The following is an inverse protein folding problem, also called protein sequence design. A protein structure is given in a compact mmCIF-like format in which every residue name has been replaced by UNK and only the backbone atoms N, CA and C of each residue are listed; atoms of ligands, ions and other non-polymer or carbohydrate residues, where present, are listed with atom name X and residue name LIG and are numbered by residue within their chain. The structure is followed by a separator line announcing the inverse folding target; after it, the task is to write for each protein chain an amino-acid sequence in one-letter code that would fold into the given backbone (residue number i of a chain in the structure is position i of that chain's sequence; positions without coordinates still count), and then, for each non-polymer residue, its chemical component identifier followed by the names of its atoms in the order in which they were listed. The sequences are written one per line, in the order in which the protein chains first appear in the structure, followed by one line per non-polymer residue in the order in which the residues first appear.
data_IF_113517942659
#
_entry.id   IF_113517942659
#
_cell.length_a   1.000
_cell.length_b   1.000
_cell.length_c   1.000
_cell.angle_alpha   90.00
_cell.angle_beta   90.00
_cell.angle_gamma   90.00
#
_symmetry.space_group_name_H-M   'P 1'
#
loop_
_entity.id
_entity.type
_entity.pdbx_description
1 polymer ?
#
# COMPACT_ATOMS: atom_id res chain seq x y z
N UNK A 1 -0.46 7.03 33.55
CA UNK A 1 -1.63 6.78 34.37
C UNK A 1 -2.61 7.64 34.28
N UNK A 2 -3.03 8.63 33.58
CA UNK A 2 -4.26 9.11 33.92
C UNK A 2 -5.55 8.49 32.51
N UNK A 3 -6.59 8.85 32.60
CA UNK A 3 -7.73 7.92 32.42
C UNK A 3 -7.58 8.61 30.64
N UNK A 4 -7.18 9.29 30.46
CA UNK A 4 -6.89 9.58 29.26
C UNK A 4 -5.54 9.32 28.02
N UNK A 5 -4.92 9.19 28.95
CA UNK A 5 -3.27 8.27 28.64
C UNK A 5 -3.63 7.13 28.33
N UNK A 6 -4.32 6.63 29.31
CA UNK A 6 -4.70 5.03 29.12
C UNK A 6 -5.34 4.29 28.05
N UNK A 7 -6.92 5.45 27.96
CA UNK A 7 -7.90 5.51 26.56
C UNK A 7 -6.61 5.54 24.90
N UNK A 8 -5.74 6.33 25.42
CA UNK A 8 -4.98 6.53 24.23
C UNK A 8 -4.60 5.73 23.73
N UNK A 9 -2.95 5.01 24.34
CA UNK A 9 -2.49 3.21 24.87
C UNK A 9 -3.41 2.60 24.27
N UNK A 10 -4.60 2.55 24.77
CA UNK A 10 -5.54 1.07 24.20
C UNK A 10 -6.10 1.50 22.61
N UNK A 11 -6.35 2.67 22.44
CA UNK A 11 -6.66 2.95 20.83
C UNK A 11 -5.49 2.52 19.68
N UNK A 12 -3.97 3.31 20.28
CA UNK A 12 -2.97 3.06 19.91
C UNK A 12 -2.66 4.41 18.88
N UNK A 13 -4.10 4.33 18.25
CA UNK A 13 -3.83 5.66 16.60
C UNK A 13 -4.92 6.25 16.17
N UNK A 14 -5.32 6.75 15.77
CA UNK A 14 -6.49 7.44 14.74
C UNK A 14 -6.60 6.67 14.12
N UNK A 15 -8.25 6.41 13.64
CA UNK A 15 -8.00 5.71 12.36
C UNK A 15 -9.60 6.54 11.67
N UNK A 16 -8.92 6.18 10.36
CA UNK A 16 -9.23 7.73 9.43
C UNK A 16 -10.44 6.49 8.13
N UNK A 17 -11.97 6.82 8.28
CA UNK A 17 -12.17 6.59 7.46
C UNK A 17 -12.63 7.49 6.27
N UNK A 18 -13.61 6.93 4.89
CA UNK A 18 -13.62 7.88 4.24
C UNK A 18 -14.98 8.99 4.62
N UNK A 19 -15.69 8.59 5.60
CA UNK A 19 -16.78 9.77 6.21
C UNK A 19 -16.47 10.10 7.51
N UNK A 20 -15.30 9.71 8.12
CA UNK A 20 -15.17 9.88 9.46
C UNK A 20 -13.59 9.70 9.88
N UNK A 21 -13.63 10.17 11.14
CA UNK A 21 -12.39 10.05 11.79
C UNK A 21 -12.47 9.33 13.15
N UNK A 22 -12.11 8.14 13.57
CA UNK A 22 -12.34 7.74 15.28
C UNK A 22 -10.61 8.24 15.43
N UNK A 23 -10.75 9.40 16.53
CA UNK A 23 -9.09 9.76 16.53
C UNK A 23 -8.69 8.93 17.69
N UNK A 24 -7.42 9.22 18.09
CA UNK A 24 -6.54 8.63 19.30
C UNK A 24 -7.04 9.65 20.45
N UNK A 25 -7.19 10.88 20.54
CA UNK A 25 -7.84 11.71 21.70
C UNK A 25 -9.11 12.45 21.25
N UNK A 26 -9.68 12.56 22.68
CA UNK A 26 -10.86 13.56 22.62
C UNK A 26 -11.00 14.50 21.11
N UNK A 27 -11.73 14.79 20.40
CA UNK A 27 -11.97 16.00 19.82
C UNK A 27 -11.69 17.34 20.47
N UNK A 28 -12.02 17.92 21.44
CA UNK A 28 -11.68 19.11 22.12
C UNK A 28 -10.10 19.30 21.54
N UNK A 29 -9.43 18.01 22.13
CA UNK A 29 -7.90 17.78 22.78
C UNK A 29 -7.24 17.92 20.82
N UNK A 30 -7.59 17.12 20.12
CA UNK A 30 -6.93 17.19 18.82
C UNK A 30 -7.46 17.71 18.10
N UNK A 31 -8.50 18.21 18.32
CA UNK A 31 -9.07 19.19 16.98
C UNK A 31 -9.13 20.42 17.77
N UNK A 32 -8.89 20.91 18.98
CA UNK A 32 -8.79 22.10 19.91
C UNK A 32 -7.17 22.89 19.89
N UNK A 33 -7.48 21.95 21.83
CA UNK A 33 -5.76 22.64 21.94
C UNK A 33 -4.50 22.15 21.34
N UNK A 34 -4.86 20.80 21.05
CA UNK A 34 -3.17 20.18 20.34
C UNK A 34 -2.94 20.68 19.22
N UNK A 35 -4.19 21.07 18.16
CA UNK A 35 -4.37 21.15 17.13
C UNK A 35 -3.43 22.82 16.74
N UNK A 36 -2.88 22.76 15.78
CA UNK A 36 -1.68 24.12 15.54
C UNK A 36 -2.82 24.79 13.95
N UNK A 37 -3.68 25.41 15.10
CA UNK A 37 -4.58 26.65 14.30
C UNK A 37 -4.59 27.82 13.67
N UNK A 38 -4.30 28.39 12.60
CA UNK A 38 -3.66 29.75 12.38
C UNK A 38 -4.51 31.16 13.33
N UNK A 39 -3.23 32.06 13.90
CA UNK A 39 -3.29 32.86 14.12
C UNK A 39 -3.61 32.34 15.89
N UNK A 40 -3.86 31.62 16.56
CA UNK A 40 -3.40 31.34 17.74
C UNK A 40 -2.31 30.85 18.34
N UNK A 41 -2.09 31.03 19.74
CA UNK A 41 -0.55 30.85 20.58
C UNK A 41 -0.94 29.13 20.87
N UNK A 42 -0.23 28.38 20.41
CA UNK A 42 -0.20 26.95 20.63
C UNK A 42 0.99 26.43 21.24
N UNK A 43 1.12 25.56 21.98
CA UNK A 43 2.52 25.28 22.28
C UNK A 43 3.03 23.81 21.89
N UNK A 44 4.13 23.77 21.34
CA UNK A 44 4.54 22.86 20.68
C UNK A 44 5.72 21.88 21.30
N UNK A 45 6.37 21.20 20.78
CA UNK A 45 7.83 20.24 21.09
C UNK A 45 8.44 20.64 19.42
N UNK A 46 9.35 21.48 19.16
CA UNK A 46 9.50 22.07 17.85
C UNK A 46 11.25 21.54 17.92
N UNK A 47 11.79 21.51 16.66
CA UNK A 47 12.67 20.66 16.32
C UNK A 47 13.50 22.27 15.06
N UNK A 48 14.69 22.63 15.55
CA UNK A 48 15.64 23.19 14.95
C UNK A 48 16.45 22.24 14.04
N UNK A 49 16.17 22.38 12.50
CA UNK A 49 17.26 21.53 11.91
C UNK A 49 18.14 22.58 10.80
N UNK A 50 19.62 22.24 10.79
CA UNK A 50 20.04 22.57 10.11
C UNK A 50 20.62 21.98 8.98
N UNK A 51 20.36 21.93 7.67
CA UNK A 51 20.96 21.43 6.70
C UNK A 51 21.80 21.98 5.79
N UNK A 52 22.73 20.85 5.42
CA UNK A 52 24.15 20.93 4.42
C UNK A 52 23.17 20.97 2.65
N UNK A 53 23.83 22.30 1.92
CA UNK A 53 23.44 22.30 0.43
C UNK A 53 22.89 20.88 -0.41
N UNK A 54 23.64 19.95 -0.21
CA UNK A 54 23.47 18.27 -0.26
C UNK A 54 22.46 17.87 0.33
N UNK A 55 21.60 18.06 1.55
CA UNK A 55 20.28 17.47 2.49
C UNK A 55 20.70 16.92 3.45
N UNK A 56 22.42 16.63 4.42
CA UNK A 56 22.65 16.10 5.18
C UNK A 56 21.93 16.81 6.46
N UNK A 57 21.81 16.62 7.12
CA UNK A 57 21.57 16.93 8.41
C UNK A 57 22.55 17.29 9.29
N UNK A 58 23.06 18.37 9.46
CA UNK A 58 24.20 18.68 9.96
C UNK A 58 24.07 19.08 11.51
N UNK A 59 23.13 19.55 12.44
CA UNK A 59 22.69 19.53 13.22
C UNK A 59 21.34 19.34 13.79
N UNK A 60 20.79 19.27 15.04
CA UNK A 60 19.21 19.27 15.90
C UNK A 60 19.25 19.88 16.88
N UNK A 61 18.23 20.32 17.36
CA UNK A 61 18.12 20.89 18.41
C UNK A 61 16.29 20.80 19.11
N UNK A 62 16.14 20.13 19.55
CA UNK A 62 14.81 19.87 20.36
C UNK A 62 14.24 20.89 21.76
N UNK A 63 13.27 21.91 21.58
CA UNK A 63 12.95 22.67 22.64
C UNK A 63 11.34 22.64 22.53
N UNK A 64 10.83 23.24 23.82
CA UNK A 64 9.61 23.95 24.10
C UNK A 64 9.27 24.87 23.37
N UNK A 65 8.47 25.15 22.80
CA UNK A 65 8.22 26.62 22.00
C UNK A 65 6.48 27.03 22.44
N UNK A 66 6.81 28.51 21.91
CA UNK A 66 4.94 29.00 22.08
C UNK A 66 4.93 29.43 20.58
N UNK A 67 4.35 28.89 19.28
CA UNK A 67 3.97 28.87 18.09
C UNK A 67 2.87 29.91 17.82
N UNK A 68 2.50 30.63 17.02
CA UNK A 68 1.48 30.97 16.54
C UNK A 68 1.12 31.11 14.84
N UNK A 69 1.07 30.14 14.51
CA UNK A 69 0.57 29.92 12.86
C UNK A 69 0.28 30.91 12.18
N UNK A 70 1.16 30.99 11.02
CA UNK A 70 0.53 32.45 10.29
C UNK A 70 -0.62 32.21 9.10
N UNK A 71 -0.86 30.91 8.70
CA UNK A 71 -1.67 30.18 7.53
C UNK A 71 -2.22 29.01 8.09
N UNK A 72 -3.38 28.96 7.60
CA UNK A 72 -3.77 27.04 7.20
C UNK A 72 -3.63 27.25 5.54
N UNK A 73 -2.44 25.93 4.24
CA UNK A 73 -2.70 25.93 3.53
C UNK A 73 -3.39 24.32 3.03
N UNK A 74 -3.86 23.85 2.30
CA UNK A 74 -4.10 22.63 1.61
C UNK A 74 -2.26 21.99 0.88
N UNK A 75 -2.29 21.36 0.83
CA UNK A 75 -1.35 20.47 -0.34
C UNK A 75 -1.06 21.43 -1.77
N UNK A 76 -2.10 21.21 -1.51
CA UNK A 76 -3.22 22.06 -3.60
C UNK A 76 -2.40 23.53 -3.08
N UNK A 77 -2.98 24.16 -2.77
CA UNK A 77 -2.81 25.31 -2.32
C UNK A 77 -0.89 25.69 -2.36
N UNK A 78 -0.64 24.85 -1.56
CA UNK A 78 1.12 25.32 -1.19
C UNK A 78 1.50 24.96 -2.01
N UNK A 79 0.96 23.81 -3.16
CA UNK A 79 1.76 23.51 -4.69
C UNK A 79 1.38 24.82 -5.86
N UNK A 80 0.00 25.08 -5.45
CA UNK A 80 -0.03 26.06 -6.38
C UNK A 80 0.33 27.53 -6.17
N UNK A 81 0.50 27.36 -5.06
CA UNK A 81 1.77 28.73 -4.72
C UNK A 81 2.79 29.32 -4.97
N UNK A 82 3.42 27.73 -4.97
CA UNK A 82 5.04 27.22 -5.41
C UNK A 82 4.94 27.69 -6.86
N UNK A 83 4.30 27.53 -7.53
CA UNK A 83 4.01 27.40 -9.22
C UNK A 83 3.60 28.46 -10.00
N UNK A 84 3.65 29.53 -9.28
CA UNK A 84 3.20 30.72 -9.33
C UNK A 84 1.11 31.23 -9.95
N UNK A 85 1.06 30.00 -9.89
CA UNK A 85 -0.65 30.08 -10.18
C UNK A 85 -0.94 30.91 -9.33
N UNK A 86 -2.26 31.98 -9.75
CA UNK A 86 -3.36 32.79 -9.00
C UNK A 86 -4.56 31.69 -8.80
N UNK A 87 -5.15 32.18 -7.69
CA UNK A 87 -6.80 31.37 -7.44
C UNK A 87 -7.65 32.45 -7.99
N UNK A 88 -8.81 32.19 -7.89
CA UNK A 88 -9.86 32.95 -8.78
C UNK A 88 -10.18 34.63 -8.19
N UNK A 89 -9.39 34.71 -7.15
CA UNK A 89 -9.80 35.47 -6.14
C UNK A 89 -8.14 36.18 -6.04
N UNK A 90 -6.88 35.67 -6.58
CA UNK A 90 -6.25 36.86 -7.13
C UNK A 90 -4.65 36.65 -5.80
N UNK A 91 -5.10 35.63 -5.08
CA UNK A 91 -3.70 35.47 -4.34
C UNK A 91 -4.20 33.95 -3.63
N UNK A 92 -2.94 33.20 -4.23
CA UNK A 92 -3.20 31.72 -3.25
C UNK A 92 -2.19 31.99 -2.15
N UNK A 93 -1.66 32.44 -1.40
CA UNK A 93 -0.52 33.11 -0.83
C UNK A 93 -0.39 34.38 -0.91
N UNK A 94 -0.32 35.67 0.15
CA UNK A 94 0.36 36.66 0.27
C UNK A 94 1.97 36.66 -0.73
N UNK A 95 2.50 37.51 -0.98
CA UNK A 95 3.88 37.94 -1.89
C UNK A 95 4.69 37.60 -0.50
N UNK A 96 4.55 37.69 0.58
CA UNK A 96 5.33 37.84 1.77
C UNK A 96 5.39 36.45 2.28
N UNK A 97 4.26 35.37 2.16
CA UNK A 97 4.17 34.04 2.70
C UNK A 97 5.11 33.38 1.63
N UNK A 98 4.96 33.61 0.77
CA UNK A 98 5.52 33.04 -0.59
C UNK A 98 6.94 33.22 -0.79
N UNK A 99 7.52 34.37 -0.76
CA UNK A 99 9.35 34.77 -1.11
C UNK A 99 9.58 34.19 0.61
N UNK A 100 9.08 34.49 1.94
CA UNK A 100 9.68 33.88 3.42
C UNK A 100 9.55 32.50 3.85
N UNK A 101 8.69 31.74 3.62
CA UNK A 101 8.41 30.44 4.02
C UNK A 101 8.46 29.53 2.53
N UNK A 102 7.09 29.59 2.03
CA UNK A 102 7.16 28.65 0.57
C UNK A 102 8.17 28.48 -0.12
N UNK A 103 9.01 29.52 -0.33
CA UNK A 103 9.70 28.96 -1.53
C UNK A 103 11.52 28.50 -0.77
N UNK A 104 12.12 28.97 0.43
CA UNK A 104 13.05 28.71 1.21
C UNK A 104 12.80 27.15 1.57
N UNK A 105 11.40 26.98 1.65
CA UNK A 105 10.93 25.61 2.00
C UNK A 105 10.78 24.44 1.19
N UNK A 106 10.87 24.85 0.13
CA UNK A 106 10.77 24.34 -1.72
C UNK A 106 12.98 24.03 -1.75
N UNK A 107 13.27 25.25 -1.28
CA UNK A 107 14.78 25.00 -1.19
C UNK A 107 15.59 24.04 -0.99
N UNK A 108 14.97 23.99 0.62
CA UNK A 108 14.93 22.88 1.68
C UNK A 108 14.37 21.31 1.21
N UNK A 109 13.76 21.31 0.29
CA UNK A 109 13.22 20.25 -0.06
C UNK A 109 14.06 19.46 -1.08
N UNK A 110 13.99 20.31 -1.97
CA UNK A 110 15.41 19.83 -3.24
C UNK A 110 16.58 19.45 -3.15
N UNK A 111 16.87 20.19 -2.05
CA UNK A 111 18.33 19.34 -1.12
C UNK A 111 18.00 17.94 -0.57
N UNK A 112 17.05 17.79 0.69
CA UNK A 112 16.54 16.78 1.34
C UNK A 112 15.82 16.06 0.31
N UNK A 113 15.53 15.81 -1.37
CA UNK A 113 14.81 14.96 -2.18
C UNK A 113 16.13 14.10 -2.79
N UNK A 114 17.12 15.54 -2.82
CA UNK A 114 18.36 15.28 -3.77
C UNK A 114 19.18 13.75 -2.63
N UNK A 115 19.31 14.42 -1.04
CA UNK A 115 19.61 13.39 -0.58
C UNK A 115 18.99 12.08 -0.10
N UNK A 116 17.60 11.77 -0.19
CA UNK A 116 16.81 10.48 -0.55
C UNK A 116 17.17 9.93 -1.78
N UNK A 117 17.84 10.78 -2.87
CA UNK A 117 17.55 9.72 -3.81
C UNK A 117 19.36 9.03 -3.80
N UNK A 118 19.78 10.26 -3.33
CA UNK A 118 21.55 9.53 -3.21
C UNK A 118 21.46 8.36 -1.90
N UNK A 119 20.56 8.34 -0.84
CA UNK A 119 20.11 7.31 0.06
C UNK A 119 19.80 6.32 -0.16
N UNK A 120 19.26 6.61 -1.76
CA UNK A 120 18.10 5.09 -2.46
C UNK A 120 17.51 4.30 -1.60
N UNK A 121 16.56 5.02 -1.20
CA UNK A 121 14.90 4.94 -1.00
C UNK A 121 14.83 3.72 -1.73
N UNK A 122 13.81 2.74 -1.39
CA UNK A 122 12.48 1.87 -2.09
C UNK A 122 11.56 2.75 -2.48
N UNK A 123 12.01 3.09 -4.10
CA UNK A 123 10.79 3.92 -4.98
C UNK A 123 9.37 3.12 -5.49
N UNK A 124 8.56 2.42 -4.52
CA UNK A 124 7.48 2.10 -5.06
C UNK A 124 6.59 3.49 -5.42
N UNK A 125 5.96 2.92 -6.69
CA UNK A 125 4.80 4.23 -6.96
C UNK A 125 3.62 2.72 -7.35
N UNK A 126 2.53 3.03 -6.51
CA UNK A 126 1.24 2.07 -6.43
C UNK A 126 0.30 3.31 -6.23
N UNK A 127 -0.87 3.50 -6.96
CA UNK A 127 -1.50 3.93 -6.89
C UNK A 127 -2.72 4.47 -5.73
N UNK A 128 -2.67 5.18 -4.93
CA UNK A 128 -4.00 5.14 -4.11
C UNK A 128 -4.90 6.27 -4.47
N UNK A 129 -6.48 5.34 -4.14
CA UNK A 129 -7.32 5.71 -4.59
C UNK A 129 -8.34 6.49 -3.46
N UNK A 130 -9.09 7.56 -3.55
CA UNK A 130 -9.62 8.29 -2.94
C UNK A 130 -10.93 8.52 -3.26
N UNK A 131 -11.84 7.96 -1.70
CA UNK A 131 -13.32 8.26 -2.04
C UNK A 131 -14.10 9.78 -1.75
N UNK A 132 -14.66 10.39 -2.71
CA UNK A 132 -14.95 11.46 -2.26
C UNK A 132 -16.71 11.35 -1.81
N UNK A 133 -17.01 11.97 -0.75
CA UNK A 133 -18.26 11.60 -0.07
C UNK A 133 -19.16 13.26 -0.25
N UNK A 134 -20.14 12.90 -0.99
CA UNK A 134 -21.37 14.17 -1.17
C UNK A 134 -21.92 14.11 0.40
N UNK A 135 -22.62 15.70 -0.01
CA UNK A 135 -23.13 16.44 1.39
C UNK A 135 -24.58 15.69 1.56
N UNK A 136 -24.95 14.71 1.01
CA UNK A 136 -26.42 13.61 1.27
C UNK A 136 -25.45 12.43 2.18
N UNK A 137 -23.96 12.17 2.48
CA UNK A 137 -23.56 11.38 3.12
C UNK A 137 -23.63 10.00 1.99
N UNK A 138 -23.80 10.03 0.60
CA UNK A 138 -23.52 9.06 -0.52
C UNK A 138 -21.79 8.94 -1.30
N UNK A 139 -21.38 8.09 -1.93
CA UNK A 139 -20.06 8.51 -2.75
C UNK A 139 -20.69 9.17 -3.59
N UNK A 140 -20.11 10.15 -3.67
CA UNK A 140 -20.04 10.76 -5.41
C UNK A 140 -19.33 10.49 -6.32
N UNK A 141 -17.71 10.60 -5.47
CA UNK A 141 -16.85 9.78 -6.68
C UNK A 141 -15.43 8.98 -6.06
N UNK A 142 -14.90 7.83 -6.72
CA UNK A 142 -13.49 7.58 -6.72
C UNK A 142 -12.56 7.72 -7.22
N UNK A 143 -11.22 8.60 -7.11
CA UNK A 143 -10.75 9.14 -7.87
C UNK A 143 -9.33 8.73 -7.69
N UNK A 144 -8.61 8.09 -8.11
CA UNK A 144 -6.70 8.14 -8.09
C UNK A 144 -6.04 9.83 -7.12
N UNK A 145 -5.73 9.43 -6.37
CA UNK A 145 -5.17 10.39 -5.04
C UNK A 145 -4.01 11.04 -5.70
N UNK A 146 -4.26 12.32 -6.08
CA UNK A 146 -3.04 13.36 -6.28
C UNK A 146 -1.94 13.35 -5.72
N UNK A 147 -0.59 13.05 -6.44
CA UNK A 147 0.55 13.37 -5.68
C UNK A 147 1.53 14.45 -6.01
N UNK A 148 1.04 15.19 -5.28
CA UNK A 148 2.09 17.01 -5.84
C UNK A 148 3.40 16.76 -5.01
N UNK A 149 4.51 18.09 -5.22
CA UNK A 149 5.44 18.26 -4.27
C UNK A 149 5.37 18.39 -2.94
N UNK A 150 4.57 19.31 -2.74
CA UNK A 150 4.29 19.81 -1.33
C UNK A 150 4.01 19.07 -0.50
N UNK A 151 3.01 17.52 -1.13
CA UNK A 151 3.22 16.24 -0.60
C UNK A 151 4.32 15.65 0.15
N UNK A 152 5.11 15.51 -0.44
CA UNK A 152 6.80 14.93 -0.80
C UNK A 152 7.90 15.97 0.28
N UNK A 153 7.31 17.48 0.25
CA UNK A 153 8.29 18.01 0.63
C UNK A 153 7.70 18.03 2.54
N UNK A 154 6.56 18.05 2.80
CA UNK A 154 6.28 17.91 4.23
C UNK A 154 6.69 16.01 4.29
N UNK A 155 6.54 15.04 3.50
CA UNK A 155 7.16 13.72 3.80
C UNK A 155 8.44 14.09 4.30
N UNK A 156 9.93 14.40 3.80
CA UNK A 156 11.30 14.53 4.15
C UNK A 156 11.35 15.77 5.57
N UNK A 157 10.45 16.18 5.46
CA UNK A 157 10.84 16.91 6.61
C UNK A 157 10.17 16.25 7.78
N UNK A 158 9.27 15.60 8.08
CA UNK A 158 8.73 15.07 8.68
C UNK A 158 9.67 13.80 8.68
N UNK A 159 10.14 13.26 7.88
CA UNK A 159 11.49 12.20 7.98
C UNK A 159 12.90 12.71 8.65
N UNK A 160 13.23 13.69 8.08
CA UNK A 160 14.71 14.43 8.70
C UNK A 160 14.43 14.55 10.31
N UNK A 161 13.26 15.13 10.83
CA UNK A 161 12.30 15.49 12.09
C UNK A 161 12.07 13.82 13.07
N UNK A 162 11.89 12.68 12.21
CA UNK A 162 12.10 11.61 13.28
C UNK A 162 13.37 10.80 13.18
N UNK A 163 14.36 11.28 12.43
CA UNK A 163 15.34 10.62 12.39
C UNK A 163 16.46 11.54 13.39
N UNK A 164 15.74 13.10 13.59
CA UNK A 164 16.75 13.77 14.20
C UNK A 164 16.25 13.39 15.93
N UNK A 165 15.02 12.79 15.85
CA UNK A 165 14.31 12.42 17.41
C UNK A 165 15.01 11.53 17.74
N UNK A 166 15.36 10.29 16.77
CA UNK A 166 16.22 9.05 17.03
C UNK A 166 17.43 8.60 17.61
N UNK A 167 18.08 10.16 16.83
CA UNK A 167 19.75 10.49 17.28
C UNK A 167 19.57 11.22 17.99
N UNK A 168 18.56 11.83 18.95
CA UNK A 168 18.67 12.13 20.23
C UNK A 168 18.57 11.57 21.19
N UNK A 169 17.52 10.95 21.54
CA UNK A 169 17.31 9.77 22.29
C UNK A 169 18.22 8.64 22.31
N UNK A 170 19.16 7.95 21.57
CA UNK A 170 20.29 7.05 21.54
C UNK A 170 21.51 8.05 22.26
N UNK A 171 21.73 9.40 21.78
CA UNK A 171 22.82 10.31 22.75
C UNK A 171 22.35 10.28 23.72
N UNK A 172 21.17 10.89 24.30
CA UNK A 172 20.75 10.42 25.79
C UNK A 172 20.66 9.41 26.45
N UNK A 173 21.06 7.75 25.84
CA UNK A 173 20.17 7.08 26.55
C UNK A 173 19.31 6.46 26.95
N UNK A 174 17.78 7.13 26.35
CA UNK A 174 16.92 7.08 26.69
C UNK A 174 15.92 6.24 25.58
N UNK A 175 14.99 5.40 26.30
CA UNK A 175 14.13 4.46 25.98
C UNK A 175 13.51 5.33 24.64
N UNK A 176 13.87 4.55 23.67
CA UNK A 176 12.95 4.68 22.05
C UNK A 176 11.87 3.38 21.35
N UNK A 177 10.76 4.07 21.36
CA UNK A 177 10.11 2.86 20.24
C UNK A 177 10.36 3.37 19.10
N UNK A 178 11.58 2.54 18.41
CA UNK A 178 11.97 2.44 17.07
C UNK A 178 10.83 1.98 15.71
N UNK A 179 11.00 2.88 14.53
CA UNK A 179 9.79 2.18 13.73
C UNK A 179 10.94 1.61 12.79
N UNK A 180 10.98 -0.03 12.80
CA UNK A 180 12.02 -0.40 12.19
C UNK A 180 10.91 -1.19 10.82
N UNK A 181 12.01 -1.41 10.05
CA UNK A 181 11.71 -2.18 8.59
C UNK A 181 12.71 -2.89 8.34
N UNK A 182 12.42 -4.22 8.24
CA UNK A 182 13.07 -5.81 8.06
C UNK A 182 13.52 -5.58 6.81
N UNK A 183 14.60 -6.41 6.56
CA UNK A 183 14.52 -7.00 4.49
C UNK A 183 13.60 -7.92 4.56
N UNK A 184 13.19 -8.25 3.16
CA UNK A 184 12.03 -9.46 3.05
C UNK A 184 13.06 -10.66 3.50
N UNK A 185 11.89 -11.64 3.49
CA UNK A 185 12.32 -13.07 4.46
C UNK A 185 12.56 -13.69 3.17
N UNK A 186 13.54 -14.84 3.26
CA UNK A 186 14.00 -15.60 2.35
C UNK A 186 13.43 -16.58 1.42
N UNK A 187 12.18 -16.92 2.17
CA UNK A 187 11.03 -17.64 1.32
C UNK A 187 10.92 -16.46 0.21
N UNK A 188 10.14 -15.09 0.50
CA UNK A 188 9.44 -14.22 -0.21
C UNK A 188 10.62 -14.05 -1.34
N UNK A 189 11.73 -13.60 -0.87
CA UNK A 189 12.94 -13.07 -2.01
C UNK A 189 13.18 -14.63 -2.91
N UNK A 190 12.78 -15.63 -2.72
CA UNK A 190 12.90 -16.71 -3.65
C UNK A 190 11.64 -16.49 -4.76
N UNK A 191 10.17 -16.65 -3.87
CA UNK A 191 9.24 -16.03 -5.03
C UNK A 191 9.46 -14.74 -5.62
N UNK A 192 10.08 -13.92 -5.50
CA UNK A 192 10.04 -12.61 -6.22
C UNK A 192 11.40 -13.10 -7.44
N UNK A 193 12.08 -13.48 -6.90
CA UNK A 193 13.15 -14.03 -7.89
C UNK A 193 12.54 -15.36 -9.03
N UNK A 194 12.24 -16.22 -8.75
CA UNK A 194 11.30 -17.11 -10.01
C UNK A 194 10.38 -16.11 -10.34
N UNK A 195 9.78 -15.44 -10.12
CA UNK A 195 8.46 -14.38 -10.79
C UNK A 195 9.46 -13.73 -12.19
N UNK A 196 10.53 -12.75 -11.13
CA UNK A 196 11.47 -12.05 -12.18
C UNK A 196 11.83 -12.63 -13.23
N UNK A 197 12.53 -13.93 -13.14
CA UNK A 197 13.17 -14.67 -14.03
C UNK A 197 12.28 -14.89 -15.53
N UNK A 198 11.15 -14.80 -15.02
CA UNK A 198 9.75 -15.51 -15.74
C UNK A 198 9.35 -14.18 -16.94
N UNK A 199 10.55 -12.91 -16.23
CA UNK A 199 10.09 -11.69 -16.84
C UNK A 199 11.25 -11.38 -17.53
N UNK A 200 12.23 -12.35 -17.42
CA UNK A 200 13.40 -11.76 -17.97
C UNK A 200 14.39 -10.68 -17.14
N UNK A 201 14.23 -10.85 -16.15
CA UNK A 201 14.93 -9.92 -14.55
C UNK A 201 15.85 -10.79 -13.90
N UNK A 202 16.31 -11.30 -14.00
CA UNK A 202 16.86 -12.49 -12.95
C UNK A 202 18.00 -11.46 -11.82
N UNK A 203 17.43 -12.31 -10.61
CA UNK A 203 18.21 -11.43 -9.35
C UNK A 203 19.34 -12.82 -9.05
N UNK A 204 20.11 -12.36 -8.69
CA UNK A 204 21.48 -13.40 -8.25
C UNK A 204 21.29 -14.06 -7.15
N UNK A 205 21.59 -15.18 -6.84
CA UNK A 205 21.48 -16.59 -5.60
C UNK A 205 22.45 -16.12 -4.62
N UNK A 206 21.51 -15.74 -3.55
CA UNK A 206 22.02 -15.63 -2.24
C UNK A 206 23.01 -14.53 -1.83
N UNK A 207 22.36 -12.90 -2.51
CA UNK A 207 22.66 -12.05 -2.36
C UNK A 207 21.94 -11.84 -1.44
N UNK A 208 22.09 -10.59 -0.46
CA UNK A 208 21.18 -9.82 0.83
C UNK A 208 20.83 -8.69 -0.39
N UNK A 209 19.51 -8.11 -0.94
CA UNK A 209 19.33 -7.87 -1.12
C UNK A 209 18.88 -5.72 -0.68
N UNK A 210 19.86 -5.11 -1.59
CA UNK A 210 19.36 -3.75 -1.14
C UNK A 210 18.37 -2.88 -1.47
N UNK A 211 17.78 -1.85 -0.72
CA UNK A 211 16.69 -1.47 -1.71
C UNK A 211 17.59 -0.46 -3.27
N UNK A 212 18.30 -0.42 -3.34
CA UNK A 212 19.11 0.34 -3.88
C UNK A 212 18.93 -0.55 -5.76
N UNK A 213 19.18 -2.39 -5.54
CA UNK A 213 18.94 -3.27 -6.50
C UNK A 213 17.66 -3.59 -6.74
N UNK A 214 16.34 -3.28 -6.16
CA UNK A 214 15.13 -3.01 -6.24
C UNK A 214 14.93 -1.68 -7.32
N UNK A 215 15.30 -0.51 -7.22
CA UNK A 215 15.10 0.67 -7.82
C UNK A 215 16.03 -0.24 -9.15
N UNK A 216 17.24 -0.57 -9.39
CA UNK A 216 17.80 -0.67 -10.42
C UNK A 216 16.68 -2.44 -10.87
N UNK A 217 15.74 -2.69 -10.96
CA UNK A 217 15.10 -3.46 -11.37
C UNK A 217 13.91 -2.58 -11.94
N UNK A 218 13.06 -1.85 -10.97
CA UNK A 218 11.90 -0.65 -11.12
C UNK A 218 12.11 0.15 -12.44
N UNK A 219 13.73 0.62 -12.50
CA UNK A 219 14.01 1.55 -13.46
C UNK A 219 13.77 0.75 -14.78
N UNK A 220 14.33 -0.75 -14.90
CA UNK A 220 14.26 -1.47 -15.88
C UNK A 220 12.86 -1.50 -16.93
N UNK A 221 11.97 -1.99 -15.66
CA UNK A 221 10.22 -1.78 -16.30
C UNK A 221 9.25 -0.34 -16.32
N UNK A 222 10.26 0.51 -15.91
CA UNK A 222 9.25 1.70 -15.21
C UNK A 222 8.60 2.16 -16.87
N UNK A 223 9.10 2.05 -18.19
CA UNK A 223 8.42 2.65 -19.11
C UNK A 223 7.65 1.42 -20.15
N UNK A 224 7.47 0.49 -19.35
CA UNK A 224 7.10 -0.99 -19.93
C UNK A 224 5.65 -1.18 -19.51
N UNK A 225 4.51 -1.98 -20.03
CA UNK A 225 3.33 -2.51 -19.31
C UNK A 225 3.97 -3.54 -18.09
N UNK A 226 4.95 -3.74 -18.00
CA UNK A 226 4.98 -4.76 -16.58
C UNK A 226 5.40 -3.74 -15.07
N UNK A 227 5.48 -2.60 -15.46
CA UNK A 227 5.78 -1.72 -14.38
C UNK A 227 5.17 -1.55 -12.93
N UNK A 228 3.60 -1.94 -13.38
CA UNK A 228 3.24 -1.91 -12.21
C UNK A 228 2.98 -3.37 -11.74
N UNK A 229 3.03 -4.02 -12.27
CA UNK A 229 2.90 -5.34 -11.81
C UNK A 229 4.30 -6.11 -11.29
N UNK A 230 5.48 -4.98 -11.24
CA UNK A 230 6.98 -5.59 -10.73
C UNK A 230 6.91 -4.58 -9.47
N UNK A 231 6.20 -3.45 -9.42
CA UNK A 231 6.38 -2.68 -8.35
C UNK A 231 5.68 -3.45 -7.39
N UNK A 232 4.23 -3.58 -7.75
CA UNK A 232 3.02 -4.31 -6.78
C UNK A 232 4.07 -5.80 -6.37
N UNK A 233 4.62 -6.72 -6.95
CA UNK A 233 5.30 -8.22 -6.59
C UNK A 233 6.11 -7.99 -5.40
N UNK A 234 7.40 -6.76 -5.79
CA UNK A 234 8.02 -6.32 -5.18
C UNK A 234 7.60 -6.01 -3.63
N UNK A 235 6.74 -4.63 -3.71
CA UNK A 235 6.06 -4.13 -2.33
C UNK A 235 5.13 -5.76 -1.47
N UNK A 236 4.98 -6.87 -2.12
CA UNK A 236 3.98 -7.93 -1.41
C UNK A 236 5.07 -8.62 -1.14
N UNK A 237 6.40 -8.34 -1.65
CA UNK A 237 7.99 -9.63 -0.96
C UNK A 237 8.46 -8.43 0.12
N UNK A 238 7.87 -7.12 0.32
CA UNK A 238 8.65 -6.36 1.67
C UNK A 238 8.63 -6.79 2.61
N UNK A 239 8.85 -6.78 3.81
CA UNK A 239 8.84 -6.96 5.22
C UNK A 239 7.29 -6.07 5.75
N UNK A 240 6.23 -6.19 6.91
CA UNK A 240 6.00 -4.94 7.35
C UNK A 240 6.66 -4.38 8.50
N UNK A 241 6.95 -2.96 8.49
CA UNK A 241 7.25 -2.16 9.39
C UNK A 241 6.62 -2.50 10.80
N UNK A 242 7.63 -2.55 11.87
CA UNK A 242 6.50 -2.31 13.28
C UNK A 242 7.30 -1.37 14.52
N UNK A 243 6.76 -1.28 15.45
CA UNK A 243 7.37 -0.35 16.54
C UNK A 243 8.31 -1.63 17.21
N UNK A 244 9.61 -1.45 17.75
CA UNK A 244 10.46 -2.42 18.25
C UNK A 244 11.20 -1.28 19.12
N UNK A 245 11.57 -1.38 20.62
CA UNK A 245 12.98 -0.96 21.12
C UNK A 245 14.07 -1.28 20.40
N UNK A 246 14.16 -2.31 19.97
CA UNK A 246 15.46 -2.72 19.49
C UNK A 246 15.92 -1.96 17.76
N UNK A 247 16.59 -1.37 17.71
CA UNK A 247 17.11 -0.76 16.74
C UNK A 247 17.79 -1.76 15.38
N UNK A 248 16.73 -2.09 14.13
CA UNK A 248 17.97 -3.15 13.63
C UNK A 248 17.57 -2.20 11.78
N UNK A 249 17.13 -0.76 12.14
CA UNK A 249 17.24 0.24 10.62
C UNK A 249 15.57 0.28 10.44
N UNK A 250 15.60 0.66 9.04
CA UNK A 250 14.30 0.74 8.19
C UNK A 250 14.45 0.52 6.76
N UNK A 251 14.64 -0.49 6.61
CA UNK A 251 14.91 -1.22 5.24
C UNK A 251 14.48 -0.23 4.11
N UNK A 252 12.84 -0.46 4.15
CA UNK A 252 12.75 0.71 3.00
C UNK A 252 12.93 2.57 2.47
N UNK A 253 13.16 2.76 3.70
CA UNK A 253 13.66 4.04 3.94
C UNK A 253 15.14 4.14 3.66
N UNK A 254 16.01 3.16 3.58
CA UNK A 254 17.31 3.18 3.86
C UNK A 254 18.38 3.80 5.25
N UNK A 255 17.11 3.88 6.51
CA UNK A 255 17.50 4.55 7.30
C UNK A 255 18.32 3.85 8.52
N UNK A 256 19.48 3.94 8.94
CA UNK A 256 19.98 3.01 10.38
C UNK A 256 19.16 3.53 11.43
N UNK A 257 18.79 4.54 11.95
CA UNK A 257 17.77 4.77 13.08
C UNK A 257 16.57 5.19 12.37
N UNK A 258 15.12 5.25 12.95
CA UNK A 258 14.10 6.16 12.68
C UNK A 258 13.06 5.46 13.84
N UNK A 259 12.33 6.66 14.25
CA UNK A 259 11.17 6.37 15.04
C UNK A 259 9.91 7.50 14.92
N UNK A 260 8.71 7.60 14.88
CA UNK A 260 7.70 8.77 14.50
C UNK A 260 7.95 9.84 16.25
N UNK A 261 7.93 11.13 15.59
CA UNK A 261 8.18 12.21 16.39
C UNK A 261 6.53 13.08 15.95
N UNK A 262 6.42 12.62 14.74
CA UNK A 262 5.77 14.49 13.87
C UNK A 262 3.91 14.28 14.35
N UNK A 263 3.86 13.01 15.06
CA UNK A 263 2.13 12.40 15.03
C UNK A 263 1.26 12.38 16.54
N UNK A 264 1.84 13.19 17.14
CA UNK A 264 1.36 12.61 18.63
C UNK A 264 -0.09 12.51 19.08
N UNK A 265 -0.47 13.68 18.17
CA UNK A 265 -2.27 13.65 18.31
C UNK A 265 -3.18 12.48 18.22
N UNK A 266 -2.49 11.86 17.23
CA UNK A 266 -2.88 10.57 16.06
C UNK A 266 -2.47 8.80 16.65
N UNK A 267 -0.90 9.29 17.25
CA UNK A 267 -0.42 8.34 17.14
C UNK A 267 0.67 8.01 18.48
N UNK A 268 0.00 6.81 19.31
CA UNK A 268 1.04 6.88 20.76
C UNK A 268 2.21 6.65 20.96
N UNK A 269 2.80 6.07 19.70
CA UNK A 269 4.02 6.12 19.65
C UNK A 269 5.10 7.29 20.05
N UNK A 270 4.41 8.23 18.85
CA UNK A 270 5.47 9.97 18.84
C UNK A 270 5.13 9.75 20.21
N UNK A 271 3.97 10.05 20.79
CA UNK A 271 3.53 10.22 22.45
C UNK A 271 4.82 10.31 23.59
N UNK A 272 5.26 8.54 23.13
CA UNK A 272 6.31 8.27 23.86
C UNK A 272 7.37 8.94 23.35
N UNK A 273 7.79 9.10 21.95
CA UNK A 273 8.38 9.84 21.72
C UNK A 273 9.02 10.52 22.10
N UNK A 274 8.01 11.94 22.54
CA UNK A 274 7.88 13.31 23.03
C UNK A 274 8.10 13.19 24.58
N UNK A 275 7.45 12.22 25.39
CA UNK A 275 7.79 12.18 26.77
C UNK A 275 9.21 11.83 26.87
N UNK A 276 9.87 10.80 26.02
CA UNK A 276 11.68 10.53 26.12
C UNK A 276 12.23 11.62 26.13
N UNK A 277 11.43 12.35 24.55
CA UNK A 277 12.41 13.65 24.65
C UNK A 277 12.79 14.77 25.86
N UNK A 278 11.50 14.80 26.26
CA UNK A 278 11.30 15.49 27.48
C UNK A 278 12.12 15.72 28.74
N UNK A 279 12.31 14.41 28.92
CA UNK A 279 12.92 13.92 29.89
C UNK A 279 14.22 13.74 29.81
N UNK A 280 15.24 13.42 28.44
CA UNK A 280 16.08 13.05 27.78
C UNK A 280 16.56 14.57 28.00
N UNK A 281 16.30 15.54 27.89
CA UNK A 281 16.73 17.03 27.26
C UNK A 281 16.60 17.75 28.31
N UNK A 282 15.67 17.02 29.76
CA UNK A 282 15.18 18.44 30.86
C UNK A 282 14.70 19.00 30.72
N UNK A 283 13.30 18.97 29.43
CA UNK A 283 12.76 20.04 28.95
C UNK A 283 11.44 20.63 29.94
N UNK A 284 11.39 20.27 30.90
CA UNK A 284 10.12 20.46 31.88
C UNK A 284 9.30 19.12 32.47
N UNK A 285 8.14 19.31 33.09
CA UNK A 285 7.41 18.15 33.76
C UNK A 285 6.80 17.68 32.20
N UNK A 286 6.21 16.29 32.58
CA UNK A 286 5.74 15.13 31.58
C UNK A 286 6.73 14.69 30.49
N UNK A 287 7.80 14.33 31.48
CA UNK A 287 8.91 13.48 30.85
C UNK A 287 8.29 12.14 30.62
N UNK A 288 8.91 11.17 29.96
CA UNK A 288 8.66 9.53 30.02
C UNK A 288 9.28 8.90 31.68
N UNK A 289 8.09 8.20 32.48
CA UNK A 289 8.44 7.70 33.34
C UNK A 289 8.65 6.47 33.19
N UNK A 290 9.42 5.39 33.70
CA UNK A 290 10.36 3.90 33.11
C UNK A 290 9.88 2.99 33.76
N UNK A 291 9.38 3.33 34.98
CA UNK A 291 9.32 2.45 35.83
C UNK A 291 8.35 1.67 35.28
N UNK A 292 8.51 0.30 35.45
CA UNK A 292 7.18 -0.74 34.85
C UNK A 292 7.04 -0.61 33.49
N UNK A 293 7.32 0.13 32.85
CA UNK A 293 7.32 -0.04 31.21
C UNK A 293 8.10 -1.42 30.49
N UNK A 294 7.27 -2.09 29.93
CA UNK A 294 7.81 -3.09 28.62
C UNK A 294 7.47 -2.73 27.56
N UNK A 295 8.94 -1.91 26.73
CA UNK A 295 9.04 -1.18 25.80
C UNK A 295 8.64 -2.26 24.55
N UNK A 296 9.13 -3.79 24.99
CA UNK A 296 8.37 -4.79 23.71
C UNK A 296 7.20 -5.08 23.69
N UNK A 297 6.45 -5.30 24.80
CA UNK A 297 5.19 -5.49 24.76
C UNK A 297 4.37 -4.12 24.32
N UNK A 298 4.63 -3.04 24.51
CA UNK A 298 3.84 -1.82 23.54
C UNK A 298 4.51 -1.86 22.10
N UNK A 299 5.64 -2.21 21.55
CA UNK A 299 5.96 -2.45 20.71
C UNK A 299 5.02 -3.11 19.94
N UNK A 300 4.92 -4.42 20.11
CA UNK A 300 3.98 -5.46 19.85
C UNK A 300 2.37 -4.76 19.80
N UNK A 301 1.99 -4.34 20.94
CA UNK A 301 0.86 -3.92 21.22
C UNK A 301 0.32 -2.53 19.88
N UNK A 302 1.39 -1.74 20.14
CA UNK A 302 0.99 -0.28 19.16
C UNK A 302 1.18 -1.30 17.20
N UNK A 303 1.54 -1.85 17.44
CA UNK A 303 1.94 -3.22 15.60
C UNK A 303 1.05 -3.51 16.13
N UNK A 304 0.37 -3.80 16.51
CA UNK A 304 -1.05 -5.04 16.32
C UNK A 304 -2.72 -3.46 16.25
N UNK A 305 -2.25 -2.72 16.95
CA UNK A 305 -3.46 -1.19 16.67
C UNK A 305 -3.44 -0.95 15.82
N UNK A 306 -2.03 -0.34 15.34
CA UNK A 306 -2.14 0.23 14.03
C UNK A 306 -2.43 -0.98 12.52
N UNK A 307 -2.33 -1.84 12.87
CA UNK A 307 -1.79 -3.21 12.02
C UNK A 307 -4.35 -2.89 11.66
N UNK A 308 -4.50 -3.33 13.03
CA UNK A 308 -6.20 -3.54 13.19
C UNK A 308 -6.54 -2.05 12.41
N UNK A 309 -6.22 -0.97 12.35
CA UNK A 309 -6.74 0.51 11.90
C UNK A 309 -6.46 0.24 10.74
N UNK A 310 -5.17 -0.03 9.66
CA UNK A 310 -5.18 0.28 8.53
C UNK A 310 -6.30 -1.16 7.84
N UNK A 311 -6.35 -2.65 8.67
CA UNK A 311 -7.35 -2.98 7.77
C UNK A 311 -8.79 -2.50 7.66
N UNK A 312 -9.31 -1.83 9.28
CA UNK A 312 -10.81 -1.35 9.07
C UNK A 312 -10.72 -0.02 8.05
N UNK A 313 -9.83 0.69 7.69
CA UNK A 313 -9.86 1.59 6.97
C UNK A 313 -9.91 0.66 5.46
N UNK A 314 -9.30 0.13 5.21
CA UNK A 314 -9.49 -0.95 3.56
C UNK A 314 -10.49 -1.72 3.66
N UNK A 315 -10.86 -1.96 4.42
CA UNK A 315 -12.55 -2.63 5.07
C UNK A 315 -13.54 -1.59 4.38
N UNK A 316 -13.44 -0.85 5.19
CA UNK A 316 -14.81 0.63 5.19
C UNK A 316 -14.34 1.29 3.24
N UNK A 317 -13.12 1.34 2.70
CA UNK A 317 -13.18 2.24 1.50
C UNK A 317 -13.65 1.25 0.67
N UNK A 318 -13.25 -0.10 0.97
CA UNK A 318 -13.70 -1.33 -0.37
C UNK A 318 -15.23 -1.38 -0.07
N UNK A 319 -15.96 -1.04 1.29
CA UNK A 319 -17.71 -0.96 1.22
C UNK A 319 -17.97 -0.03 0.91
N UNK A 320 -17.51 1.28 0.81
CA UNK A 320 -17.81 2.73 0.10
C UNK A 320 -17.80 2.29 -1.43
N UNK A 321 -16.89 2.02 -2.05
CA UNK A 321 -16.46 1.24 -3.27
C UNK A 321 -17.40 0.19 -3.68
N UNK A 322 -17.52 -0.25 -3.12
CA UNK A 322 -18.40 -1.15 -3.54
C UNK A 322 -20.08 -0.99 -3.68
N UNK A 323 -20.42 0.12 -2.45
CA UNK A 323 -21.47 0.50 -2.53
C UNK A 323 -22.09 1.39 -3.80
N UNK A 324 -20.33 2.47 -4.19
CA UNK A 324 -21.04 2.72 -5.26
C UNK A 324 -20.91 2.68 -6.86
N UNK A 325 -20.46 1.27 -7.10
CA UNK A 325 -20.31 0.48 -7.65
C UNK A 325 -21.63 -0.59 -8.36
N UNK A 326 -22.58 -0.72 -7.04
CA UNK A 326 -23.49 -1.44 -7.36
C UNK A 326 -24.49 -0.54 -8.17
N UNK A 327 -24.87 0.24 -8.37
CA UNK A 327 -25.70 1.04 -9.69
C UNK A 327 -25.08 0.66 -10.95
N UNK A 328 -23.49 0.33 -10.85
CA UNK A 328 -23.05 0.17 -12.62
C UNK A 328 -23.10 -1.46 -12.84
N UNK A 329 -23.35 -2.49 -11.72
CA UNK A 329 -23.74 -3.79 -12.08
C UNK A 329 -24.35 -3.97 -13.70
N UNK A 330 -23.62 -4.49 -14.11
CA UNK A 330 -23.99 -5.21 -15.41
C UNK A 330 -22.98 -4.35 -15.93
N UNK A 331 -22.75 -3.28 -15.99
CA UNK A 331 -21.68 -2.39 -16.85
C UNK A 331 -20.35 -3.43 -17.43
N UNK A 332 -19.84 -2.69 -18.51
CA UNK A 332 -18.50 -3.17 -19.12
C UNK A 332 -17.74 -2.30 -18.51
N UNK A 333 -16.16 -3.08 -18.02
CA UNK A 333 -15.11 -2.07 -17.62
C UNK A 333 -13.97 -2.74 -18.19
N UNK A 334 -12.51 -2.26 -18.05
CA UNK A 334 -11.60 -3.08 -17.95
C UNK A 334 -10.70 -2.71 -16.67
N UNK A 335 -10.10 -3.69 -16.39
CA UNK A 335 -9.16 -3.83 -15.46
C UNK A 335 -7.98 -5.16 -15.93
N UNK A 336 -7.20 -4.81 -14.42
CA UNK A 336 -5.74 -5.51 -14.46
C UNK A 336 -5.78 -6.95 -13.35
N UNK A 337 -5.21 -7.85 -13.44
CA UNK A 337 -5.13 -9.21 -12.93
C UNK A 337 -4.62 -8.47 -11.67
N UNK A 338 -4.58 -8.53 -10.62
CA UNK A 338 -4.03 -7.88 -9.22
C UNK A 338 -3.40 -9.07 -8.43
N UNK A 339 -3.74 -10.30 -8.72
CA UNK A 339 -4.22 -11.23 -7.60
C UNK A 339 -4.45 -12.72 -8.59
N UNK A 340 -3.73 -13.91 -8.63
CA UNK A 340 -3.80 -14.91 -8.85
C UNK A 340 -3.88 -15.93 -7.77
N UNK A 341 -5.05 -16.45 -7.68
CA UNK A 341 -5.50 -17.68 -7.04
C UNK A 341 -5.94 -18.90 -7.36
N UNK A 342 -5.71 -19.91 -6.50
CA UNK A 342 -6.19 -21.23 -6.78
C UNK A 342 -8.09 -21.46 -7.32
N UNK A 343 -8.87 -20.55 -6.40
CA UNK A 343 -10.43 -19.81 -6.84
C UNK A 343 -11.10 -18.86 -7.69
N UNK A 344 -9.86 -18.66 -7.82
CA UNK A 344 -9.91 -17.08 -9.21
C UNK A 344 -8.92 -15.59 -9.35
N UNK A 345 -9.25 -15.32 -10.37
CA UNK A 345 -8.36 -13.53 -10.41
C UNK A 345 -9.15 -12.64 -9.60
N UNK A 346 -8.15 -11.93 -8.81
CA UNK A 346 -8.49 -10.88 -8.70
C UNK A 346 -8.10 -9.88 -9.81
N UNK A 347 -9.32 -8.82 -9.78
CA UNK A 347 -9.30 -7.96 -11.29
C UNK A 347 -9.27 -6.30 -10.42
N UNK A 348 -8.05 -5.60 -10.38
CA UNK A 348 -8.34 -3.90 -10.18
C UNK A 348 -8.85 -3.39 -11.34
N UNK A 349 -10.03 -2.84 -10.99
CA UNK A 349 -10.53 -1.82 -12.22
C UNK A 349 -9.51 -0.52 -13.10
N UNK A 350 -9.91 -0.08 -13.73
CA UNK A 350 -8.37 0.99 -14.05
C UNK A 350 -9.00 2.14 -13.53
N UNK A 351 -10.21 2.65 -13.82
CA UNK A 351 -11.08 3.41 -13.31
C UNK A 351 -10.95 4.37 -11.83
N UNK A 352 -11.80 3.17 -11.28
CA UNK A 352 -12.13 3.40 -9.66
C UNK A 352 -11.14 2.42 -9.03
N UNK A 353 -10.12 1.95 -9.93
CA UNK A 353 -8.84 1.23 -8.20
C UNK A 353 -9.64 0.07 -7.79
N UNK A 354 -11.06 -0.07 -7.85
CA UNK A 354 -11.51 -1.30 -7.22
C UNK A 354 -11.20 -2.85 -7.69
N UNK A 355 -11.05 -4.00 -6.38
CA UNK A 355 -10.59 -4.63 -6.59
C UNK A 355 -11.94 -5.54 -6.48
N UNK A 356 -12.09 -6.66 -7.13
CA UNK A 356 -12.56 -7.60 -7.84
C UNK A 356 -12.39 -9.21 -8.14
N UNK A 357 -13.33 -9.99 -7.94
CA UNK A 357 -13.00 -11.13 -7.67
C UNK A 357 -13.64 -11.95 -8.89
N UNK A 358 -13.13 -12.64 -10.70
CA UNK A 358 -13.36 -13.30 -11.30
C UNK A 358 -13.15 -15.10 -10.58
N UNK A 359 -14.29 -15.44 -10.44
CA UNK A 359 -14.10 -16.78 -9.70
C UNK A 359 -13.82 -17.77 -11.01
N UNK A 360 -13.10 -19.31 -10.47
CA UNK A 360 -12.58 -19.46 -11.49
C UNK A 360 -13.38 -20.68 -12.47
N UNK A 361 -14.58 -20.43 -11.63
CA UNK A 361 -16.17 -21.28 -12.20
C UNK A 361 -16.81 -20.72 -13.37
N UNK A 362 -16.46 -19.11 -13.26
CA UNK A 362 -16.71 -18.33 -14.83
C UNK A 362 -16.03 -18.10 -15.63
N UNK A 363 -14.54 -18.42 -15.24
CA UNK A 363 -13.76 -18.63 -16.66
C UNK A 363 -14.21 -19.87 -17.36
N UNK A 364 -13.83 -19.24 -18.65
CA UNK A 364 -14.29 -20.43 -20.14
C UNK A 364 -13.91 -21.98 -19.96
N UNK A 365 -14.84 -22.59 -20.22
CA UNK A 365 -14.55 -24.12 -19.56
C UNK A 365 -13.25 -24.68 -20.04
N UNK A 366 -12.14 -24.86 -19.32
CA UNK A 366 -11.04 -25.52 -18.82
C UNK A 366 -10.89 -26.03 -17.68
N UNK A 367 -9.66 -27.05 -17.06
CA UNK A 367 -8.76 -27.41 -16.25
C UNK A 367 -7.76 -26.27 -16.08
N UNK A 368 -7.88 -25.63 -14.62
CA UNK A 368 -6.94 -24.45 -14.71
C UNK A 368 -5.95 -24.67 -13.53
N UNK A 369 -5.02 -25.13 -13.49
CA UNK A 369 -3.90 -25.37 -12.97
C UNK A 369 -3.39 -23.69 -12.19
N UNK A 370 -3.11 -23.47 -11.13
CA UNK A 370 -2.62 -22.40 -10.20
C UNK A 370 -1.10 -22.60 -10.07
N UNK A 371 0.02 -21.87 -10.89
CA UNK A 371 1.20 -21.74 -11.20
C UNK A 371 1.54 -20.57 -10.35
N UNK A 372 1.97 -20.71 -8.66
CA UNK A 372 1.80 -19.57 -8.03
C UNK A 372 3.53 -18.94 -7.65
N UNK A 373 4.64 -19.70 -8.92
CA UNK A 373 5.62 -19.29 -8.85
C UNK A 373 5.64 -17.96 -10.46
N UNK A 374 4.86 -18.70 -11.20
CA UNK A 374 4.51 -17.74 -12.61
C UNK A 374 3.47 -16.47 -12.19
N UNK A 375 3.09 -16.52 -10.70
CA UNK A 375 1.66 -16.03 -10.61
C UNK A 375 0.53 -16.01 -11.90
N UNK A 376 0.05 -16.95 -12.27
CA UNK A 376 -1.05 -17.20 -13.24
C UNK A 376 -1.72 -18.72 -13.18
N UNK A 377 -2.53 -18.22 -13.81
CA UNK A 377 -3.65 -19.84 -14.06
C UNK A 377 -3.96 -20.03 -15.28
N UNK A 378 -3.41 -21.38 -15.56
CA UNK A 378 -2.69 -22.12 -17.22
C UNK A 378 -4.09 -23.23 -16.93
N UNK A 379 -4.74 -22.88 -18.10
CA UNK A 379 -5.64 -24.47 -18.69
C UNK A 379 -4.86 -25.39 -19.18
N UNK A 380 -5.47 -26.44 -18.82
CA UNK A 380 -4.78 -27.69 -19.41
C UNK A 380 -4.91 -28.11 -20.74
N UNK A 381 -6.29 -27.80 -21.16
CA UNK A 381 -6.71 -28.21 -22.48
C UNK A 381 -6.56 -27.36 -23.53
N UNK A 382 -6.96 -26.37 -23.32
CA UNK A 382 -6.76 -25.07 -24.06
C UNK A 382 -4.96 -24.42 -23.77
N UNK A 383 -4.71 -24.41 -23.01
CA UNK A 383 -3.48 -23.95 -23.19
C UNK A 383 -3.45 -21.81 -22.54
N UNK A 384 -5.06 -21.96 -22.90
CA UNK A 384 -5.30 -20.40 -22.00
C UNK A 384 -4.68 -20.25 -20.80
N UNK A 385 -3.71 -19.25 -20.49
CA UNK A 385 -2.85 -18.38 -19.67
C UNK A 385 -3.87 -16.85 -18.87
N UNK A 386 -4.05 -16.70 -17.67
CA UNK A 386 -4.46 -15.77 -16.65
C UNK A 386 -2.83 -15.45 -16.04
N UNK A 387 -2.24 -14.27 -16.35
CA UNK A 387 -1.42 -13.91 -15.39
C UNK A 387 -1.14 -12.49 -15.66
N UNK A 388 -0.92 -12.43 -13.96
CA UNK A 388 -0.80 -11.15 -12.78
C UNK A 388 -0.34 -9.86 -14.01
N UNK A 389 -0.79 -9.08 -14.17
CA UNK A 389 -0.80 -8.23 -14.64
C UNK A 389 -1.36 -7.71 -15.97
N UNK A 390 -2.10 -9.02 -16.73
CA UNK A 390 -2.79 -9.13 -17.54
C UNK A 390 -3.96 -7.81 -17.65
N UNK A 391 -4.19 -7.46 -18.66
CA UNK A 391 -5.18 -6.69 -18.73
C UNK A 391 -6.69 -7.09 -19.59
N UNK A 392 -8.28 -7.01 -18.79
CA UNK A 392 -9.04 -7.89 -19.06
C UNK A 392 -9.88 -6.85 -19.32
N UNK A 393 -10.87 -7.60 -19.91
CA UNK A 393 -12.36 -6.82 -20.44
C UNK A 393 -13.54 -7.34 -20.42
N UNK A 394 -13.93 -7.10 -18.64
CA UNK A 394 -14.65 -7.47 -17.59
C UNK A 394 -16.12 -6.95 -17.63
N UNK A 395 -16.90 -7.33 -16.85
CA UNK A 395 -18.66 -7.01 -16.34
C UNK A 395 -18.73 -6.86 -14.60
N UNK A 396 -19.21 -6.05 -14.40
CA UNK A 396 -19.43 -6.58 -13.11
C UNK A 396 -20.70 -7.17 -12.53
N UNK A 397 -20.71 -8.43 -12.28
CA UNK A 397 -21.56 -9.38 -11.84
C UNK A 397 -22.35 -8.84 -10.71
N UNK A 398 -21.69 -8.63 -9.29
CA UNK A 398 -22.15 -7.68 -7.97
C UNK A 398 -21.45 -7.09 -7.88
N UNK A 399 -22.33 -6.40 -6.90
CA UNK A 399 -21.06 -5.50 -6.16
C UNK A 399 -22.03 -5.56 -4.45
N UNK A 400 -22.03 -5.79 -3.14
CA UNK A 400 -22.00 -5.99 -2.24
C UNK A 400 -21.68 -4.37 -1.37
N UNK A 401 -22.39 -3.60 -0.77
CA UNK A 401 -22.08 -2.50 -0.09
C UNK A 401 -22.04 -2.88 1.46
N UNK A 402 -22.52 -4.19 1.85
CA UNK A 402 -21.88 -4.42 3.13
C UNK A 402 -21.08 -5.46 3.25
N UNK A 403 -20.90 -6.56 2.53
CA UNK A 403 -19.17 -7.23 2.44
C UNK A 403 -18.39 -5.97 1.92
N UNK A 404 -18.15 -5.16 1.19
CA UNK A 404 -17.46 -4.55 0.24
C UNK A 404 -16.76 -5.86 -1.27
N UNK A 405 -17.47 -7.06 -1.54
CA UNK A 405 -17.31 -7.29 -2.07
C UNK A 405 -17.84 -7.37 -3.59
N UNK A 406 -16.56 -7.82 -4.51
CA UNK A 406 -17.84 -7.36 -6.37
C UNK A 406 -17.29 -8.71 -6.80
N UNK A 407 -18.20 -9.17 -7.29
CA UNK A 407 -18.19 -10.50 -8.42
C UNK A 407 -17.63 -10.07 -9.71
N UNK A 408 -16.90 -10.04 -10.52
CA UNK A 408 -16.47 -9.78 -12.35
C UNK A 408 -16.43 -11.31 -13.00
N UNK A 409 -16.78 -10.63 -13.93
CA UNK A 409 -16.94 -11.78 -15.26
C UNK A 409 -16.21 -11.37 -16.31
N UNK A 410 -15.86 -12.40 -17.14
CA UNK A 410 -14.79 -11.77 -18.76
C UNK A 410 -16.48 -11.60 -19.64
N UNK A 411 -16.33 -10.26 -20.02
CA UNK A 411 -16.82 -10.19 -21.60
C UNK A 411 -16.98 -11.31 -22.79
N UNK A 412 -18.11 -11.70 -23.55
CA UNK A 412 -17.88 -12.55 -24.21
C UNK A 412 -17.03 -12.82 -25.28
N UNK A 413 -16.46 -11.53 -25.55
CA UNK A 413 -15.58 -10.94 -26.53
C UNK A 413 -14.08 -11.83 -25.78
N UNK A 414 -13.51 -11.17 -25.00
CA UNK A 414 -12.63 -11.74 -23.87
C UNK A 414 -12.81 -13.16 -23.44
N UNK A 415 -13.97 -13.74 -22.83
CA UNK A 415 -13.88 -15.45 -23.17
C UNK A 415 -13.78 -16.15 -24.00
N UNK A 416 -14.20 -15.36 -25.50
CA UNK A 416 -13.85 -16.11 -26.78
C UNK A 416 -12.28 -15.70 -27.20
N UNK A 417 -11.66 -14.79 -26.77
CA UNK A 417 -10.32 -14.30 -27.01
C UNK A 417 -9.11 -15.48 -26.70
N UNK A 418 -9.42 -16.61 -26.89
CA UNK A 418 -8.19 -17.26 -26.19
C UNK A 418 -7.29 -18.53 -27.52
N UNK A 419 -6.50 -19.02 -26.91
CA UNK A 419 -6.16 -20.70 -28.35
C UNK A 419 -7.30 -21.78 -27.85
N UNK A 420 -8.04 -21.41 -28.89
CA UNK A 420 -9.09 -22.62 -29.01
C UNK A 420 -8.69 -24.22 -29.07
N UNK A 421 -8.59 -24.76 -28.09
CA UNK A 421 -8.30 -26.38 -28.46
C UNK A 421 -9.45 -26.41 -29.48
N UNK A 422 -8.97 -27.47 -30.82
CA UNK A 422 -9.57 -27.40 -31.59
C UNK A 422 -9.88 -29.36 -31.04
N UNK A 423 -10.32 -29.38 -30.48
CA UNK A 423 -10.52 -30.98 -29.56
C UNK A 423 -11.72 -31.13 -29.90
N UNK A 424 -11.75 -31.78 -31.29
CA UNK A 424 -12.97 -32.37 -31.82
C UNK A 424 -13.05 -34.12 -31.27
N UNK A 425 -14.06 -33.87 -30.19
CA UNK A 425 -14.50 -35.12 -29.88
C UNK A 425 -15.27 -36.19 -30.87
N UNK A 426 -14.56 -37.22 -31.41
CA UNK A 426 -14.67 -38.01 -32.38
C UNK A 426 -16.09 -38.82 -31.72
N UNK A 427 -16.99 -38.08 -32.64
CA UNK A 427 -18.81 -38.69 -32.69
C UNK A 427 -18.92 -40.15 -32.54
N UNK A 428 -18.83 -40.80 -31.43
CA UNK A 428 -19.80 -41.52 -30.91
C UNK A 428 -21.33 -41.87 -31.28
N UNK A 429 -21.50 -42.05 -32.64
CA UNK A 429 -23.19 -42.38 -33.03
C UNK A 429 -23.03 -42.98 -34.15
N UNK A 430 -23.22 -44.48 -34.03
CA UNK A 430 -23.24 -45.00 -34.99
C UNK A 430 -24.87 -46.09 -34.00
N UNK A 431 -26.01 -46.26 -35.36
CA UNK A 431 -27.19 -46.29 -34.85
C UNK A 431 -27.11 -47.94 -34.73
N UNK A 432 -27.14 -48.75 -33.45
CA UNK A 432 -27.70 -50.27 -33.54
C UNK A 432 -29.02 -50.01 -33.84
N UNK A 433 -29.15 -51.15 -35.02
CA UNK A 433 -30.88 -51.35 -35.47
C UNK A 433 -30.43 -52.67 -35.00
N UNK A 434 -31.48 -53.29 -34.78
CA UNK A 434 -32.19 -54.18 -34.08
C UNK A 434 -32.11 -55.77 -34.90
N UNK A 435 -31.63 -56.90 -35.26
CA UNK A 435 -32.60 -58.09 -35.79
C UNK A 435 -31.46 -59.20 -35.12
N UNK A 436 -33.26 -60.22 -34.12
CA UNK A 436 -32.61 -61.09 -33.28
C UNK A 436 -32.87 -62.36 -34.23
N UNK A 437 -32.74 -63.56 -33.66
CA UNK A 437 -33.07 -64.98 -33.91
C UNK A 437 -31.71 -66.30 -33.97
N UNK A 438 -31.16 -66.49 -33.36
CA UNK A 438 -30.77 -68.66 -33.20
C UNK A 438 -30.64 -69.22 -34.34
N UNK A 439 -29.72 -70.07 -33.56
CA UNK A 439 -29.30 -71.19 -34.03
C UNK A 439 -28.59 -71.99 -34.63
N UNK A 440 -27.89 -72.97 -34.47
CA UNK A 440 -26.78 -73.91 -34.07
C UNK A 440 -27.17 -74.65 -35.47
N UNK A 441 -25.97 -75.38 -36.09
CA UNK A 441 -25.64 -76.55 -35.88
C UNK A 441 -23.99 -77.09 -37.29
N UNK A 442 -22.99 -77.66 -36.49
CA UNK A 442 -22.64 -79.02 -37.58
C UNK A 442 -21.45 -78.91 -38.52
N UNK A 443 -20.34 -78.95 -38.40
CA UNK A 443 -19.52 -80.19 -39.53
C UNK A 443 -18.25 -79.74 -39.55
N UNK A 444 -17.42 -80.47 -38.98
CA UNK A 444 -16.22 -80.58 -38.82
C UNK A 444 -15.44 -81.28 -40.58
N UNK A 445 -14.35 -81.77 -41.02
CA UNK A 445 -13.12 -80.78 -41.00
C UNK A 445 -12.49 -80.72 -42.39
N UNK A 446 -10.97 -81.01 -42.42
CA UNK A 446 -9.60 -80.77 -42.72
C UNK A 446 -9.23 -80.92 -44.37
N UNK A 447 -7.94 -80.84 -44.49
CA UNK A 447 -6.86 -80.15 -43.69
C UNK A 447 -5.36 -79.91 -44.52
N UNK A 448 -4.37 -79.57 -43.59
CA UNK A 448 -2.88 -79.50 -43.97
C UNK A 448 -2.23 -78.40 -45.64
N UNK A 449 -1.05 -78.24 -44.98
CA UNK A 449 0.33 -78.69 -43.96
C UNK A 449 1.40 -78.09 -44.58
N UNK A 450 2.57 -77.95 -44.16
CA UNK A 450 3.97 -77.77 -44.15
C UNK A 450 4.27 -76.30 -44.32
N UNK A 451 5.64 -76.06 -44.17
CA UNK A 451 6.55 -76.40 -43.12
C UNK A 451 7.54 -75.55 -42.19
#
# INVERSE_FOLDING_TARGET
DSALDKAAYTRGNSVYFPDRVVPMLPEALSNGWCSLVPHEERPCLAVHMWLSEDGALLRHRFCRAMIRSHARLTYAQAQAAHDGETDNDGQVADKELLESVITPLYGAYAALSAARKKRGVLELNIPERQVLIGEDGSVSEIVQRERFDSHKLIEEFMIAANVAAAETLEKRQQPCLYRIHDQPSMEKMEILREFLATLDLPIPKGQVMRAAQFNGILDKVADTPKAEMVNTVILRSQSQAEYNPDNIGHFGLNLMRYCHFTSPIRRYSDLIVHRALIRGLKLGDGGLETDHLDFHEMGTHLSATERRAAAAERDATDRFTAGYLSVHVGGEFTGRITGVTRFGLFVMLDDSGADGLIPISTLPDDYYRHDEAAHCLRGDHSGREFSLGQRLAIILAEADAITGGMVLRLTDKEAASGPVSSGRRPGKNKPRSSKGQRLAKRGNPPPRRKR
#
